data_IF_843565142503
#
_entry.id   IF_843565142503
#
_cell.length_a   1.000
_cell.length_b   1.000
_cell.length_c   1.000
_cell.angle_alpha   90.00
_cell.angle_beta   90.00
_cell.angle_gamma   90.00
#
_symmetry.space_group_name_H-M   'P 1'
#
loop_
_entity.id
_entity.type
_entity.pdbx_description
1 polymer ?
#
# COMPACT_ATOMS: atom_id res chain seq x y z
N UNK A 1 -12.13 7.87 -28.09
CA UNK A 1 -11.96 8.22 -27.68
C UNK A 1 -10.75 6.42 -26.81
N UNK A 2 -9.72 5.69 -27.42
CA UNK A 2 -9.48 4.13 -26.37
C UNK A 2 -9.21 4.36 -24.85
N UNK A 3 -9.14 3.57 -24.13
CA UNK A 3 -8.86 3.28 -22.60
C UNK A 3 -7.69 3.34 -22.49
N UNK A 4 -6.92 4.01 -21.67
CA UNK A 4 -5.92 3.82 -21.44
C UNK A 4 -5.18 3.17 -20.32
N UNK A 5 -4.58 2.03 -20.30
CA UNK A 5 -4.16 0.69 -19.02
C UNK A 5 -2.84 1.11 -17.69
N UNK A 6 -3.22 1.61 -17.12
CA UNK A 6 -2.69 1.37 -15.69
C UNK A 6 -2.66 0.33 -14.99
N UNK A 7 -1.20 -0.02 -14.40
CA UNK A 7 -0.77 -0.89 -13.68
C UNK A 7 -0.95 0.00 -12.17
N UNK A 8 -1.32 -0.35 -10.86
CA UNK A 8 -1.29 0.24 -10.16
C UNK A 8 -0.63 -0.82 -8.62
N UNK A 9 0.26 -0.54 -8.39
CA UNK A 9 1.64 -1.68 -7.71
C UNK A 9 0.61 -1.64 -6.15
N UNK A 10 0.48 -2.91 -5.89
CA UNK A 10 0.68 -3.00 -4.03
C UNK A 10 1.69 -2.46 -3.46
N UNK A 11 1.47 -1.55 -2.49
CA UNK A 11 2.62 -0.95 -1.30
C UNK A 11 2.70 -2.10 -0.60
N UNK A 12 4.09 -2.02 -0.07
CA UNK A 12 4.06 -2.63 1.22
C UNK A 12 5.24 -2.18 2.72
N UNK A 13 5.03 -2.08 3.57
CA UNK A 13 5.73 -1.56 4.50
C UNK A 13 6.74 -2.69 5.41
N UNK A 14 8.26 -2.48 4.81
CA UNK A 14 9.43 -2.64 5.11
C UNK A 14 9.64 -2.38 6.37
N UNK A 15 9.53 -1.50 6.77
CA UNK A 15 9.48 -0.98 8.33
C UNK A 15 8.87 0.34 8.54
N UNK A 16 7.97 0.07 9.78
CA UNK A 16 7.14 1.33 10.34
C UNK A 16 6.97 1.79 11.63
N UNK A 17 7.63 2.68 12.10
CA UNK A 17 7.72 3.40 13.30
C UNK A 17 6.74 4.27 14.13
N UNK A 18 6.07 4.61 14.61
CA UNK A 18 5.05 5.55 15.18
C UNK A 18 5.74 6.40 16.43
N UNK A 19 6.00 7.33 15.83
CA UNK A 19 7.37 8.45 15.89
C UNK A 19 6.30 9.69 17.48
N UNK A 20 5.50 9.48 17.56
CA UNK A 20 4.67 10.57 18.11
C UNK A 20 3.15 10.43 17.43
N UNK A 21 2.31 11.34 17.80
CA UNK A 21 1.04 11.75 17.61
C UNK A 21 0.89 13.01 17.97
N UNK A 22 -0.59 13.83 17.14
CA UNK A 22 -1.12 15.13 17.09
C UNK A 22 -2.65 14.98 17.55
N UNK A 23 -3.40 15.78 17.76
CA UNK A 23 -4.74 15.97 17.90
C UNK A 23 -5.44 14.85 16.94
N UNK A 24 -5.49 14.81 15.51
CA UNK A 24 -5.96 14.19 14.93
C UNK A 24 -4.84 12.82 14.16
N UNK A 25 -4.05 12.95 14.09
CA UNK A 25 -3.03 12.10 13.34
C UNK A 25 -1.67 11.30 14.46
N UNK A 26 -1.36 10.08 14.14
CA UNK A 26 0.17 9.37 14.83
C UNK A 26 1.06 10.16 13.44
N UNK A 27 2.01 10.49 13.92
CA UNK A 27 3.33 10.59 13.46
C UNK A 27 4.01 9.39 12.76
N UNK A 28 4.53 9.16 11.52
CA UNK A 28 4.80 7.79 11.35
C UNK A 28 6.33 8.19 10.61
N UNK A 29 7.25 6.98 10.60
CA UNK A 29 8.11 6.93 9.12
C UNK A 29 8.19 5.47 8.81
N UNK A 30 8.35 5.37 7.70
CA UNK A 30 8.48 4.09 7.30
C UNK A 30 9.41 3.75 5.93
N UNK A 31 9.79 2.68 5.78
CA UNK A 31 10.66 2.34 4.61
C UNK A 31 9.60 1.61 3.95
N UNK A 32 9.23 1.80 2.12
CA UNK A 32 8.15 1.45 1.93
C UNK A 32 9.07 0.73 0.70
N UNK A 33 8.42 -0.17 0.18
CA UNK A 33 8.49 -0.92 -1.03
C UNK A 33 6.91 -1.26 -1.79
N UNK A 34 7.47 -1.21 -3.13
CA UNK A 34 6.08 -1.65 -4.48
C UNK A 34 6.56 -3.17 -4.99
N UNK A 35 4.97 -3.85 -4.92
CA UNK A 35 5.15 -5.44 -5.63
C UNK A 35 4.85 -5.54 -7.28
N UNK A 36 5.04 -6.17 -7.29
CA UNK A 36 4.68 -7.10 -8.99
C UNK A 36 2.99 -7.16 -8.84
N UNK A 37 2.84 -7.55 -7.41
CA UNK A 37 0.84 -6.99 -7.70
C UNK A 37 0.44 -5.98 -7.78
N UNK A 38 -0.95 -6.35 -8.61
CA UNK A 38 -0.88 -4.94 -8.90
C UNK A 38 -2.97 -4.94 -9.56
N UNK A 39 -3.54 -3.65 -9.43
CA UNK A 39 -4.51 -3.27 -9.89
C UNK A 39 -4.26 -3.26 -11.17
N UNK A 40 -5.65 -3.17 -12.19
CA UNK A 40 -5.42 -2.83 -13.21
C UNK A 40 -7.04 -1.88 -13.45
N UNK A 41 -6.09 -0.31 -14.04
CA UNK A 41 -6.98 0.65 -14.19
C UNK A 41 -7.24 0.64 -15.71
N UNK A 42 -8.35 1.03 -16.40
CA UNK A 42 -8.98 1.35 -17.84
C UNK A 42 -9.15 2.39 -17.29
N UNK A 43 -8.87 3.69 -17.75
CA UNK A 43 -9.17 5.11 -18.19
C UNK A 43 -8.95 5.79 -19.10
N UNK A 44 -10.77 6.10 -19.70
CA UNK A 44 -10.66 7.50 -20.87
C UNK A 44 -11.17 8.70 -20.53
N UNK A 45 -11.47 9.62 -21.66
CA UNK A 45 -12.31 10.83 -21.17
C UNK A 45 -13.32 10.18 -21.96
N UNK A 46 -14.75 10.66 -21.05
CA UNK A 46 -15.89 10.55 -22.17
C UNK A 46 -16.86 12.13 -22.16
N UNK A 47 -17.96 11.83 -22.61
CA UNK A 47 -18.71 13.17 -22.96
C UNK A 47 -20.03 12.61 -21.88
N UNK A 48 -19.98 13.10 -20.71
CA UNK A 48 -21.17 12.52 -19.63
C UNK A 48 -21.23 13.91 -18.54
N UNK A 49 -21.97 14.06 -17.92
CA UNK A 49 -22.41 15.20 -16.80
C UNK A 49 -21.80 14.58 -15.72
N UNK A 50 -21.52 12.89 -15.68
CA UNK A 50 -20.73 12.72 -14.11
C UNK A 50 -19.39 11.64 -14.85
N UNK A 51 -18.75 11.45 -14.17
CA UNK A 51 -17.48 10.44 -14.17
C UNK A 51 -18.57 9.24 -13.65
N UNK A 52 -17.64 8.04 -14.23
CA UNK A 52 -18.45 6.76 -14.32
C UNK A 52 -17.19 5.66 -13.84
N UNK A 53 -17.72 5.42 -12.20
CA UNK A 53 -16.50 4.75 -12.00
C UNK A 53 -16.88 3.35 -11.60
N UNK A 54 -16.16 2.13 -12.19
CA UNK A 54 -16.86 1.18 -11.61
C UNK A 54 -15.57 -0.18 -11.31
N UNK A 55 -15.80 -1.19 -10.52
CA UNK A 55 -15.03 -2.18 -10.20
C UNK A 55 -15.15 -3.72 -10.40
N UNK A 56 -14.66 -3.98 -10.77
CA UNK A 56 -14.59 -5.85 -11.43
C UNK A 56 -12.92 -6.39 -10.45
N UNK A 57 -13.05 -7.82 -10.61
CA UNK A 57 -12.18 -8.85 -10.31
C UNK A 57 -12.54 -9.32 -8.41
N UNK A 58 -12.18 -10.56 -8.20
CA UNK A 58 -12.04 -10.81 -6.68
C UNK A 58 -12.56 -10.55 -5.75
N UNK A 59 -12.00 -9.18 -5.38
CA UNK A 59 -12.13 -7.82 -4.43
C UNK A 59 -12.30 -6.60 -4.53
N UNK A 60 -13.54 -6.89 -5.87
CA UNK A 60 -14.66 -5.62 -6.56
C UNK A 60 -15.75 -6.08 -5.37
N UNK A 61 -15.90 -7.10 -4.83
CA UNK A 61 -17.03 -6.71 -3.43
C UNK A 61 -17.21 -5.50 -2.45
N UNK A 62 -18.29 -5.12 -2.43
CA UNK A 62 -18.13 -4.45 -1.43
C UNK A 62 -17.73 -3.20 -1.52
N UNK A 63 -17.23 -2.44 -2.74
CA UNK A 63 -16.19 -1.39 -2.60
C UNK A 63 -17.52 -0.32 -3.02
N UNK A 64 -18.57 0.57 -2.20
CA UNK A 64 -19.49 1.13 -2.32
C UNK A 64 -18.88 2.73 -3.14
N UNK A 65 -20.05 3.44 -3.11
CA UNK A 65 -19.85 5.15 -3.99
C UNK A 65 -18.69 5.89 -3.89
N UNK A 66 -18.71 5.47 -1.46
CA UNK A 66 -17.76 6.45 -1.35
C UNK A 66 -16.24 5.50 -1.33
N UNK A 67 -15.52 5.70 -2.34
CA UNK A 67 -14.38 4.95 -2.31
C UNK A 67 -12.79 5.80 -2.77
N UNK A 68 -11.59 6.04 -2.86
CA UNK A 68 -10.62 7.28 -2.57
C UNK A 68 -10.72 7.13 -4.47
N UNK A 69 -11.52 6.88 -5.43
CA UNK A 69 -11.44 7.00 -6.06
C UNK A 69 -12.17 8.76 -6.62
N UNK A 70 -13.71 8.29 -6.57
CA UNK A 70 -14.68 8.81 -6.12
C UNK A 70 -14.14 10.33 -5.54
N UNK A 71 -13.73 10.19 -4.40
CA UNK A 71 -12.73 11.19 -3.31
C UNK A 71 -12.11 12.09 -4.14
N UNK A 72 -10.75 11.17 -4.59
CA UNK A 72 -10.29 12.12 -5.96
C UNK A 72 -10.48 13.29 -6.67
N UNK A 73 -11.86 12.79 -7.20
CA UNK A 73 -12.61 13.46 -8.43
C UNK A 73 -13.50 14.59 -7.51
N UNK A 74 -14.10 14.32 -6.71
CA UNK A 74 -15.07 15.12 -5.89
C UNK A 74 -13.92 16.11 -5.38
N UNK A 75 -12.52 16.07 -5.11
CA UNK A 75 -11.75 16.90 -4.57
C UNK A 75 -11.36 17.85 -5.63
N UNK A 76 -10.84 17.11 -6.79
CA UNK A 76 -10.54 18.27 -7.81
C UNK A 76 -11.46 18.64 -8.75
N UNK A 77 -12.91 18.57 -8.74
CA UNK A 77 -14.13 19.41 -8.95
C UNK A 77 -14.53 20.38 -8.48
N UNK A 78 -14.22 20.03 -6.72
CA UNK A 78 -14.48 21.11 -5.60
C UNK A 78 -13.38 22.39 -5.57
N UNK A 79 -12.04 22.27 -6.03
CA UNK A 79 -10.98 23.05 -5.90
C UNK A 79 -10.91 23.78 -7.49
N UNK A 80 -11.57 23.38 -8.22
CA UNK A 80 -11.69 23.79 -9.09
C UNK A 80 -10.44 23.12 -10.61
N UNK A 81 -9.52 22.22 -9.93
CA UNK A 81 -8.57 21.99 -10.50
C UNK A 81 -8.81 20.86 -12.06
N UNK A 82 -10.12 20.15 -11.97
CA UNK A 82 -11.05 19.78 -12.82
C UNK A 82 -12.48 20.23 -13.40
N UNK A 83 -12.50 20.76 -14.69
CA UNK A 83 -13.55 21.29 -14.83
C UNK A 83 -14.31 20.87 -15.93
N UNK A 84 -13.97 20.56 -16.76
CA UNK A 84 -15.28 20.36 -18.16
C UNK A 84 -14.92 18.74 -18.34
N UNK A 85 -13.60 17.80 -17.91
CA UNK A 85 -13.58 16.72 -18.06
C UNK A 85 -14.13 15.60 -17.45
N UNK A 86 -14.72 14.61 -17.92
CA UNK A 86 -15.15 13.46 -17.09
C UNK A 86 -14.78 12.31 -17.59
N UNK A 87 -14.98 11.35 -16.83
CA UNK A 87 -14.37 10.36 -17.29
C UNK A 87 -14.47 8.80 -16.60
N UNK A 88 -14.74 7.53 -17.56
CA UNK A 88 -14.88 6.56 -17.31
C UNK A 88 -13.52 5.61 -17.02
N UNK A 89 -13.87 4.98 -15.72
CA UNK A 89 -12.73 4.39 -14.85
C UNK A 89 -13.31 2.70 -14.07
N UNK A 90 -13.04 1.87 -15.05
CA UNK A 90 -12.69 0.53 -14.71
C UNK A 90 -11.79 -0.08 -13.87
N UNK A 91 -11.94 -0.38 -12.70
CA UNK A 91 -10.68 -1.15 -11.77
C UNK A 91 -10.96 -2.24 -11.87
N UNK A 92 -10.10 -3.88 -12.07
CA UNK A 92 -9.87 -4.88 -12.11
C UNK A 92 -8.70 -5.06 -10.44
N UNK A 93 -9.72 -5.34 -9.84
CA UNK A 93 -9.34 -5.65 -8.50
C UNK A 93 -8.64 -7.01 -8.03
N UNK A 94 -6.96 -6.75 -7.95
CA UNK A 94 -6.47 -7.89 -7.88
C UNK A 94 -5.97 -8.03 -5.75
N UNK A 95 -5.73 -6.44 -5.51
CA UNK A 95 -5.21 -6.32 -4.38
C UNK A 95 -6.43 -6.68 -3.42
N UNK A 96 -6.27 -6.97 -2.07
CA UNK A 96 -7.36 -7.51 -1.27
C UNK A 96 -7.59 -5.98 -0.38
N UNK A 97 -8.87 -5.95 -0.16
CA UNK A 97 -8.86 -4.62 0.68
C UNK A 97 -8.61 -5.01 2.31
N UNK A 98 -8.57 -3.97 2.88
CA UNK A 98 -8.17 -4.38 4.66
C UNK A 98 -7.12 -4.96 4.25
N UNK A 99 -5.91 -5.10 3.93
CA UNK A 99 -5.18 -5.74 3.97
C UNK A 99 -3.70 -4.49 4.18
N UNK A 100 -3.38 -3.85 4.19
CA UNK A 100 -2.06 -2.40 4.79
C UNK A 100 -1.43 -2.73 3.23
N UNK A 101 -2.02 -2.89 2.25
CA UNK A 101 -1.26 -3.27 0.67
C UNK A 101 -1.47 -1.88 -0.16
N UNK A 102 -2.05 -0.88 0.55
CA UNK A 102 -2.48 0.49 -0.14
C UNK A 102 -3.71 0.33 -1.29
N UNK A 103 -4.06 -0.41 -1.90
CA UNK A 103 -4.49 -0.41 -3.49
C UNK A 103 -5.03 0.88 -3.44
N UNK A 104 -6.58 1.29 -2.53
CA UNK A 104 -7.37 1.97 -2.95
C UNK A 104 -6.68 3.58 -2.63
N UNK A 105 -5.65 3.58 -2.29
CA UNK A 105 -4.53 5.01 -1.92
C UNK A 105 -3.81 4.86 -3.62
N UNK A 106 -3.17 3.49 -4.10
CA UNK A 106 -2.30 3.59 -4.97
C UNK A 106 -3.22 3.68 -6.52
N UNK A 107 -4.45 3.17 -6.16
CA UNK A 107 -5.18 3.55 -7.57
C UNK A 107 -5.59 5.11 -7.78
N UNK A 108 -5.81 5.74 -6.38
CA UNK A 108 -6.29 7.28 -6.88
C UNK A 108 -4.89 7.81 -6.96
N UNK A 109 -3.69 7.31 -6.32
CA UNK A 109 -2.15 8.01 -6.86
C UNK A 109 -2.07 7.72 -8.33
N UNK A 110 -2.15 6.81 -8.75
CA UNK A 110 -2.01 6.65 -10.39
C UNK A 110 -3.00 6.92 -11.46
N UNK A 111 -4.34 7.38 -10.84
CA UNK A 111 -4.82 8.12 -11.60
C UNK A 111 -4.23 9.36 -11.78
N UNK A 112 -4.52 10.31 -10.85
CA UNK A 112 -3.75 11.62 -10.35
C UNK A 112 -2.52 11.66 -11.38
N UNK A 113 -1.67 11.14 -10.94
CA UNK A 113 -0.36 11.06 -12.30
C UNK A 113 -0.77 11.15 -13.53
N UNK A 114 -1.85 10.04 -13.84
CA UNK A 114 -2.21 9.89 -15.38
C UNK A 114 -3.17 11.12 -15.50
N UNK A 115 -3.92 12.05 -14.86
CA UNK A 115 -4.32 13.75 -15.12
C UNK A 115 -3.13 14.02 -15.42
N UNK A 116 -2.25 14.24 -14.46
CA UNK A 116 -1.17 15.34 -14.72
C UNK A 116 -0.10 14.65 -15.57
N UNK A 117 -0.23 13.81 -15.90
CA UNK A 117 0.83 13.35 -17.14
C UNK A 117 -0.02 13.11 -18.36
N UNK A 118 -1.33 13.72 -18.16
CA UNK A 118 -1.98 13.78 -19.88
C UNK A 118 -2.45 15.54 -20.15
N UNK A 119 -2.03 15.88 -18.77
CA UNK A 119 -2.56 17.45 -18.91
C UNK A 119 -4.31 18.09 -18.73
N UNK A 120 -4.19 16.89 -18.31
CA UNK A 120 -5.93 17.83 -17.69
C UNK A 120 -6.15 18.42 -16.26
N UNK A 121 -4.90 18.15 -15.33
CA UNK A 121 -4.64 18.99 -14.84
C UNK A 121 -3.34 19.25 -14.27
N UNK A 122 -3.16 20.66 -14.05
CA UNK A 122 -1.64 20.91 -13.68
C UNK A 122 -1.50 21.65 -12.18
N UNK A 123 -1.34 20.83 -11.17
CA UNK A 123 -1.16 21.18 -9.83
C UNK A 123 -0.06 21.59 -9.55
N UNK A 124 0.07 22.99 -8.84
CA UNK A 124 1.32 22.99 -8.46
C UNK A 124 1.20 22.24 -6.98
N UNK A 125 2.78 22.36 -6.71
CA UNK A 125 3.39 21.78 -5.45
C UNK A 125 2.66 21.24 -4.26
N UNK A 126 2.09 23.07 -3.82
CA UNK A 126 1.56 23.19 -2.67
C UNK A 126 0.03 22.07 -3.17
N UNK A 127 -0.96 22.51 -3.97
CA UNK A 127 -1.75 21.63 -4.63
C UNK A 127 -1.63 20.56 -5.00
N UNK A 128 -0.93 19.34 -4.93
CA UNK A 128 -0.56 18.26 -4.88
C UNK A 128 -0.58 17.63 -3.37
N UNK A 129 0.54 18.35 -2.67
CA UNK A 129 0.37 18.24 -1.51
C UNK A 129 -1.21 18.08 -0.41
N UNK A 130 -1.99 19.13 -1.26
CA UNK A 130 -3.11 19.00 -0.67
C UNK A 130 -4.16 18.05 -0.96
N UNK A 131 -4.13 17.72 -2.48
CA UNK A 131 -4.82 16.82 -2.75
C UNK A 131 -4.36 15.23 -2.22
N UNK A 132 -3.14 14.55 -2.18
CA UNK A 132 -2.66 13.83 -1.59
C UNK A 132 -3.28 13.26 -0.14
N UNK A 133 -2.93 14.63 0.66
CA UNK A 133 -3.59 14.74 2.13
C UNK A 133 -4.89 14.43 1.95
N UNK A 134 -5.92 15.22 1.35
CA UNK A 134 -7.26 15.30 1.60
C UNK A 134 -7.75 13.56 0.71
N UNK A 135 -7.08 12.58 -0.17
CA UNK A 135 -7.76 11.61 -0.20
C UNK A 135 -6.81 10.73 0.39
N UNK A 136 -5.90 10.83 0.96
CA UNK A 136 -5.63 9.62 1.92
C UNK A 136 -4.43 9.28 2.44
N UNK A 137 -3.30 9.09 3.32
CA UNK A 137 -2.31 9.46 4.00
C UNK A 137 -0.99 8.37 2.53
N UNK A 138 -1.61 7.16 2.44
CA UNK A 138 -0.60 6.59 0.98
C UNK A 138 -0.51 6.99 -0.32
N UNK A 139 -1.31 7.73 -0.35
CA UNK A 139 -1.42 8.59 -1.46
C UNK A 139 0.03 9.04 -2.73
N UNK A 140 0.80 9.98 -1.49
CA UNK A 140 1.98 10.69 -1.92
C UNK A 140 2.97 9.58 -2.68
N UNK A 141 3.00 8.69 -1.50
CA UNK A 141 3.66 7.37 -1.81
C UNK A 141 3.45 6.72 -2.85
N UNK A 142 2.65 6.54 -2.92
CA UNK A 142 2.06 6.10 -5.10
C UNK A 142 2.35 6.86 -5.72
N UNK A 143 2.36 8.20 -6.09
CA UNK A 143 2.69 8.99 -7.09
C UNK A 143 3.85 7.88 -8.05
N UNK A 144 5.16 7.94 -6.94
CA UNK A 144 6.30 7.03 -8.01
C UNK A 144 5.92 5.91 -6.99
N UNK A 145 6.38 4.91 -7.82
CA UNK A 145 6.17 3.31 -7.56
C UNK A 145 7.67 2.18 -7.12
N UNK A 146 8.33 3.74 -6.57
CA UNK A 146 9.92 3.28 -6.08
C UNK A 146 10.18 2.91 -4.60
N UNK A 147 11.27 2.40 -4.43
CA UNK A 147 11.79 1.81 -3.07
C UNK A 147 11.84 3.67 -2.23
N UNK A 148 11.11 3.47 -1.63
CA UNK A 148 10.47 5.34 -0.64
C UNK A 148 10.69 4.82 0.92
N UNK A 149 11.46 6.00 1.43
CA UNK A 149 11.27 6.27 2.52
C UNK A 149 10.70 7.48 3.13
N UNK A 150 9.40 7.12 3.89
CA UNK A 150 9.19 8.32 4.72
C UNK A 150 9.29 8.67 6.02
N UNK A 151 9.66 9.98 5.79
CA UNK A 151 10.31 10.37 7.26
C UNK A 151 9.32 10.83 8.45
N UNK A 152 10.40 11.21 9.67
CA UNK A 152 8.96 11.70 10.33
C UNK A 152 8.12 12.91 10.37
N UNK A 153 9.13 13.65 9.74
CA UNK A 153 8.27 15.05 9.33
C UNK A 153 7.85 15.48 8.12
N UNK A 154 7.07 13.51 7.33
CA UNK A 154 6.19 13.72 5.96
C UNK A 154 6.89 13.82 4.88
N UNK A 155 8.45 13.95 5.27
CA UNK A 155 9.33 14.13 3.74
C UNK A 155 9.19 12.79 3.24
N UNK A 156 9.25 13.08 1.83
CA UNK A 156 9.38 11.57 0.97
C UNK A 156 10.79 11.55 0.32
N UNK A 157 11.82 10.40 0.84
CA UNK A 157 12.79 10.43 -0.09
C UNK A 157 12.96 8.98 -0.74
N UNK A 158 13.26 9.09 -2.79
CA UNK A 158 13.13 7.94 -3.30
C UNK A 158 14.49 7.19 -3.64
N UNK A 159 14.28 6.08 -4.05
CA UNK A 159 15.51 5.34 -3.89
C UNK A 159 15.35 4.68 -5.13
N UNK A 160 16.33 4.78 -6.13
CA UNK A 160 16.32 4.13 -7.24
C UNK A 160 17.36 2.71 -7.53
N UNK A 161 16.93 1.50 -8.13
CA UNK A 161 18.16 0.57 -8.53
C UNK A 161 18.55 0.08 -7.06
N UNK A 162 17.35 -0.24 -6.12
CA UNK A 162 17.39 -0.85 -4.87
C UNK A 162 17.75 -2.48 -5.25
N UNK A 163 18.57 -3.45 -4.36
CA UNK A 163 17.92 -4.62 -4.10
C UNK A 163 16.87 -5.42 -4.20
N UNK A 164 16.33 -5.77 -5.39
CA UNK A 164 15.12 -6.82 -5.54
C UNK A 164 14.51 -7.78 -4.36
N UNK A 165 13.65 -8.15 -3.93
CA UNK A 165 12.99 -9.43 -2.72
C UNK A 165 11.79 -10.52 -3.55
N UNK A 166 11.58 -11.74 -3.57
CA UNK A 166 10.71 -12.75 -3.72
C UNK A 166 10.22 -11.60 -2.34
N UNK A 167 8.51 -12.07 -2.63
CA UNK A 167 8.03 -12.17 -1.26
C UNK A 167 6.91 -12.95 -1.53
N UNK A 168 6.55 -13.94 -0.39
CA UNK A 168 4.75 -14.38 -0.10
C UNK A 168 4.10 -13.29 0.64
N UNK A 169 3.45 -12.73 0.11
CA UNK A 169 1.42 -12.18 0.82
C UNK A 169 0.99 -13.35 0.93
N UNK A 170 0.52 -13.22 2.30
CA UNK A 170 -0.37 -14.07 2.66
C UNK A 170 -1.83 -13.00 3.49
N UNK A 171 -2.70 -13.05 3.10
CA UNK A 171 -3.78 -12.70 3.96
C UNK A 171 -5.30 -13.23 4.51
N UNK A 172 -5.60 -13.60 5.83
CA UNK A 172 -6.72 -14.00 6.13
C UNK A 172 -7.88 -13.62 5.70
N UNK A 173 -9.07 -13.91 5.81
CA UNK A 173 -10.69 -13.79 5.76
C UNK A 173 -10.70 -12.42 6.02
N UNK A 174 -10.43 -12.25 7.39
CA UNK A 174 -11.05 -11.05 7.62
C UNK A 174 -9.55 -9.89 7.46
N UNK A 175 -10.09 -8.19 7.53
CA UNK A 175 -8.88 -7.38 7.70
C UNK A 175 -9.25 -6.79 9.08
N UNK A 176 -8.19 -5.99 9.48
CA UNK A 176 -8.07 -5.08 10.87
C UNK A 176 -8.32 -3.67 10.37
N UNK A 177 -9.05 -3.10 11.42
CA UNK A 177 -9.47 -1.73 11.24
C UNK A 177 -8.45 -0.95 11.77
N UNK A 178 -7.95 -0.33 10.56
CA UNK A 178 -6.88 0.85 10.81
C UNK A 178 -6.84 1.90 12.30
N UNK A 179 -8.15 2.37 12.18
CA UNK A 179 -8.50 3.19 13.63
C UNK A 179 -8.55 2.35 14.68
N UNK A 180 -8.76 1.38 14.90
CA UNK A 180 -8.96 0.11 16.22
C UNK A 180 -7.04 0.03 16.27
N UNK A 181 -6.30 -0.67 15.49
CA UNK A 181 -4.99 -0.80 15.57
C UNK A 181 -4.12 0.54 16.09
N UNK A 182 -4.43 1.54 15.40
CA UNK A 182 -3.93 2.80 16.18
C UNK A 182 -3.71 3.21 16.89
N UNK A 183 -5.58 3.05 17.67
CA UNK A 183 -5.99 3.51 18.89
C UNK A 183 -4.74 2.51 20.29
N UNK A 184 -4.84 1.94 19.40
CA UNK A 184 -3.83 0.62 20.45
C UNK A 184 -2.58 1.06 20.98
N UNK A 185 -2.23 2.08 20.03
CA UNK A 185 -0.72 2.67 20.20
C UNK A 185 -0.40 3.46 21.53
N UNK A 186 0.12 2.69 22.74
CA UNK A 186 0.60 3.72 23.86
C UNK A 186 1.88 4.15 23.66
N UNK A 187 2.46 3.57 23.40
CA UNK A 187 4.31 4.03 23.08
C UNK A 187 4.74 4.53 21.79
N UNK A 188 5.80 6.07 21.97
CA UNK A 188 6.39 6.07 20.92
C UNK A 188 7.67 5.77 20.57
N UNK A 189 8.33 5.57 19.31
CA UNK A 189 9.18 5.16 18.91
C UNK A 189 10.13 6.30 18.80
N UNK A 190 11.99 6.66 18.86
CA UNK A 190 12.31 8.20 18.85
C UNK A 190 12.26 7.81 17.12
N UNK A 191 12.59 8.66 16.33
CA UNK A 191 12.82 8.66 14.45
C UNK A 191 14.37 8.15 14.45
N UNK A 192 14.34 7.29 13.19
CA UNK A 192 15.02 6.35 12.86
C UNK A 192 15.78 6.73 11.24
N UNK A 193 14.75 7.08 10.62
CA UNK A 193 14.51 7.47 9.50
C UNK A 193 14.84 8.67 8.58
N UNK A 194 15.27 9.50 10.06
CA UNK A 194 15.43 10.92 9.16
C UNK A 194 16.68 11.21 8.26
N UNK A 195 17.98 10.11 8.32
CA UNK A 195 19.18 10.19 7.33
C UNK A 195 18.89 9.06 6.55
N UNK A 196 17.84 9.52 5.52
CA UNK A 196 17.37 8.24 4.92
C UNK A 196 18.71 7.80 3.54
N UNK A 197 19.15 6.67 3.73
CA UNK A 197 20.10 5.69 2.80
C UNK A 197 19.17 4.64 2.06
N UNK A 198 20.26 4.47 1.03
CA UNK A 198 20.20 2.99 -0.06
C UNK A 198 20.55 1.71 0.69
N UNK A 199 21.49 2.34 1.70
CA UNK A 199 21.61 0.85 2.73
C UNK A 199 20.61 0.14 3.44
N UNK A 200 19.57 1.09 3.90
CA UNK A 200 18.49 0.52 4.61
C UNK A 200 17.43 -0.62 3.67
N UNK A 201 17.81 -0.79 2.56
CA UNK A 201 16.86 -1.53 1.46
C UNK A 201 17.56 -3.09 1.96
N UNK A 202 19.02 -2.93 1.85
CA UNK A 202 19.34 -4.18 2.40
C UNK A 202 18.87 -4.99 2.85
N UNK A 203 18.63 -6.90 2.68
CA UNK A 203 18.43 -7.46 3.52
C UNK A 203 18.01 -7.58 4.58
N UNK A 204 19.68 -7.51 5.32
CA UNK A 204 20.13 -7.67 6.54
C UNK A 204 20.11 -6.30 7.66
N UNK A 205 19.90 -5.79 6.71
CA UNK A 205 19.29 -4.08 7.32
C UNK A 205 17.78 -4.28 7.62
N UNK A 206 17.15 -4.34 6.76
CA UNK A 206 15.52 -4.39 6.41
C UNK A 206 14.83 -5.94 7.90
N UNK A 207 16.04 -6.97 7.78
CA UNK A 207 15.38 -7.65 8.64
C UNK A 207 15.56 -7.55 10.31
N UNK A 208 16.42 -6.48 10.76
CA UNK A 208 16.73 -6.02 12.13
C UNK A 208 15.46 -4.77 12.25
N UNK A 209 14.44 -4.31 11.46
CA UNK A 209 13.67 -3.16 11.66
C UNK A 209 12.49 -4.26 11.73
N UNK A 210 11.44 -3.15 12.10
CA UNK A 210 10.34 -3.70 12.86
C UNK A 210 8.89 -2.98 12.10
N UNK A 211 7.44 -3.43 12.54
CA UNK A 211 6.47 -2.34 12.47
C UNK A 211 5.78 -2.53 13.84
N UNK A 212 5.79 -1.32 14.32
CA UNK A 212 5.25 -0.45 15.39
C UNK A 212 3.93 -1.42 15.56
N UNK A 213 3.07 -1.32 14.81
CA UNK A 213 1.70 -1.79 14.92
C UNK A 213 1.54 -3.18 14.92
N UNK A 214 2.73 -4.21 14.32
CA UNK A 214 2.26 -5.54 14.58
C UNK A 214 1.92 -6.18 15.94
N UNK A 215 2.53 -5.80 16.83
CA UNK A 215 2.72 -6.05 18.30
C UNK A 215 1.19 -6.33 18.46
N UNK A 216 0.37 -5.37 18.47
CA UNK A 216 -0.82 -4.49 18.73
C UNK A 216 -2.11 -5.18 18.23
N UNK A 217 -1.66 -5.65 16.51
CA UNK A 217 -2.67 -6.68 15.62
C UNK A 217 -2.64 -7.68 15.86
N UNK A 218 -1.12 -8.36 16.48
CA UNK A 218 -1.31 -9.98 16.69
C UNK A 218 -1.54 -10.49 17.96
N UNK A 219 -1.48 -9.11 18.85
CA UNK A 219 -2.31 -9.76 20.34
C UNK A 219 -3.98 -8.88 19.85
N UNK A 220 -4.55 -8.63 19.29
CA UNK A 220 -5.68 -8.68 18.66
C UNK A 220 -6.48 -9.74 18.40
N UNK A 221 -5.61 -10.06 17.50
CA UNK A 221 -6.19 -11.01 15.95
C UNK A 221 -5.13 -12.38 16.56
N UNK A 222 -5.74 -12.94 17.38
CA UNK A 222 -4.31 -14.87 17.73
C UNK A 222 -4.03 -15.14 16.02
N UNK A 223 -5.33 -15.61 15.30
CA UNK A 223 -5.09 -15.62 13.98
C UNK A 223 -3.94 -15.66 12.98
N UNK A 224 -3.77 -14.42 13.18
CA UNK A 224 -2.31 -13.21 13.03
C UNK A 224 -0.97 -13.88 13.06
N UNK A 225 -0.66 -14.03 14.70
CA UNK A 225 0.15 -14.62 15.34
C UNK A 225 0.16 -16.16 14.97
N UNK A 226 -0.49 -16.68 14.77
CA UNK A 226 -0.41 -18.22 14.16
C UNK A 226 0.07 -18.26 12.80
N UNK A 227 -0.52 -17.32 11.82
CA UNK A 227 0.11 -17.48 10.72
C UNK A 227 1.49 -16.90 10.54
N UNK A 228 1.88 -15.89 11.02
CA UNK A 228 3.12 -15.24 11.48
C UNK A 228 4.57 -16.08 11.63
N UNK A 229 3.73 -16.71 13.11
CA UNK A 229 4.64 -17.99 13.38
C UNK A 229 5.36 -19.23 12.46
N UNK A 230 3.64 -19.57 11.86
CA UNK A 230 4.35 -20.42 10.61
C UNK A 230 5.06 -20.28 9.72
N UNK A 231 5.52 -18.65 8.95
CA UNK A 231 5.98 -18.10 8.13
C UNK A 231 7.26 -18.10 8.75
N UNK A 232 7.38 -17.78 10.08
CA UNK A 232 8.59 -17.78 10.21
C UNK A 232 9.61 -18.86 10.65
N UNK A 233 8.66 -20.13 11.27
CA UNK A 233 9.32 -21.48 11.06
C UNK A 233 9.53 -22.20 9.44
N UNK A 234 9.05 -21.94 8.74
CA UNK A 234 8.68 -22.01 7.12
C UNK A 234 10.25 -22.10 6.78
N UNK A 235 11.06 -21.08 7.11
CA UNK A 235 12.47 -20.74 6.75
C UNK A 235 13.11 -19.99 7.36
N UNK A 236 14.93 -19.98 7.85
CA UNK A 236 15.56 -19.71 8.95
C UNK A 236 16.11 -18.12 7.63
N UNK A 237 16.34 -18.46 6.48
CA UNK A 237 16.83 -17.78 4.84
C UNK A 237 15.64 -16.51 4.66
N UNK A 238 14.79 -16.04 6.30
CA UNK A 238 13.61 -14.92 5.43
C UNK A 238 13.35 -14.27 6.57
N UNK A 239 12.86 -13.14 6.09
CA UNK A 239 12.08 -12.41 7.64
C UNK A 239 10.51 -12.04 7.06
N UNK A 240 9.90 -11.93 8.26
CA UNK A 240 8.71 -11.91 8.12
C UNK A 240 7.91 -10.57 9.18
N UNK A 241 6.68 -9.69 8.28
CA UNK A 241 6.24 -8.67 8.98
C UNK A 241 5.11 -8.48 8.16
N UNK A 242 4.48 -8.14 9.14
CA UNK A 242 2.92 -7.36 8.84
C UNK A 242 3.21 -6.17 8.35
N UNK A 243 2.41 -5.80 6.74
CA UNK A 243 2.65 -4.44 6.34
C UNK A 243 0.83 -3.30 7.00
N UNK A 244 1.78 -2.14 6.79
CA UNK A 244 0.65 -1.08 7.48
C UNK A 244 0.04 -1.78 8.96
N UNK A 245 -1.16 -1.53 9.22
CA UNK A 245 -2.09 -1.95 10.23
C UNK A 245 -2.75 -3.35 10.03
N UNK A 246 -2.15 -3.93 8.99
CA UNK A 246 -2.67 -5.45 8.32
C UNK A 246 -3.75 -5.28 7.85
N UNK A 247 -4.19 -6.53 7.46
CA UNK A 247 -3.95 -7.91 8.14
C UNK A 247 -3.34 -8.69 7.26
N UNK A 248 -2.37 -7.85 5.98
CA UNK A 248 -1.81 -9.13 5.53
C UNK A 248 -0.54 -8.76 5.73
N UNK A 249 0.47 -10.06 6.35
CA UNK A 249 1.75 -10.88 6.61
C UNK A 249 2.81 -11.28 5.45
N UNK A 250 3.60 -10.15 5.29
CA UNK A 250 4.88 -10.76 4.35
C UNK A 250 5.59 -11.26 4.50
N UNK A 251 6.19 -12.76 4.01
CA UNK A 251 7.58 -13.38 4.09
C UNK A 251 8.70 -12.80 2.63
N UNK A 252 9.76 -12.74 3.20
CA UNK A 252 10.72 -12.36 2.36
C UNK A 252 11.99 -12.80 1.98
N UNK A 253 12.14 -13.19 0.86
CA UNK A 253 13.42 -14.03 0.15
C UNK A 253 14.22 -13.81 -0.64
N UNK A 254 15.81 -13.79 -0.64
CA UNK A 254 16.63 -13.66 -1.64
C UNK A 254 16.56 -14.77 -2.75
N UNK A 255 15.71 -15.73 -2.69
CA UNK A 255 14.95 -17.11 -3.33
C UNK A 255 13.86 -17.26 -3.97
N UNK A 256 13.57 -17.29 -5.36
CA UNK A 256 12.14 -17.43 -5.89
C UNK A 256 11.44 -18.80 -5.33
N UNK A 257 12.78 -19.81 -5.79
CA UNK A 257 12.02 -21.13 -5.17
C UNK A 257 12.08 -21.66 -4.01
N UNK A 258 12.62 -21.09 -2.89
CA UNK A 258 12.61 -20.96 -1.16
C UNK A 258 10.85 -20.37 -1.19
N UNK A 259 10.71 -19.01 -2.00
CA UNK A 259 9.46 -18.30 -1.86
C UNK A 259 8.02 -19.25 -2.09
N UNK A 260 8.03 -20.20 -3.31
CA UNK A 260 7.28 -20.90 -3.86
C UNK A 260 6.88 -22.31 -2.97
N UNK A 261 8.16 -22.66 -2.20
CA UNK A 261 8.02 -23.84 -1.32
C UNK A 261 7.37 -23.15 -0.57
N UNK A 262 7.89 -22.12 0.27
CA UNK A 262 6.95 -22.06 1.51
C UNK A 262 5.04 -21.23 1.10
N UNK A 263 5.32 -21.37 -0.25
CA UNK A 263 3.72 -20.52 -0.87
C UNK A 263 2.91 -21.96 -0.76
N UNK A 264 3.31 -23.06 -0.78
CA UNK A 264 3.13 -24.75 -0.80
C UNK A 264 2.56 -24.61 0.02
N UNK A 265 3.74 -25.19 0.87
CA UNK A 265 3.59 -25.49 2.48
C UNK A 265 1.96 -24.62 3.26
N UNK A 266 2.42 -23.38 3.25
CA UNK A 266 1.55 -22.21 3.68
C UNK A 266 -0.03 -22.70 3.05
N UNK A 267 -0.26 -22.80 2.14
CA UNK A 267 -1.34 -23.02 0.66
C UNK A 267 -2.17 -24.46 1.19
N UNK A 268 -1.62 -25.23 1.74
CA UNK A 268 -1.99 -26.69 2.46
C UNK A 268 -2.62 -26.86 3.63
N UNK A 269 -1.44 -25.99 4.35
CA UNK A 269 -2.33 -25.90 5.93
C UNK A 269 -3.45 -24.95 6.27
N UNK A 270 -3.29 -23.71 5.34
CA UNK A 270 -4.18 -22.27 5.79
C UNK A 270 -5.45 -22.19 4.30
N UNK A 271 -6.16 -23.36 3.83
CA UNK A 271 -7.34 -23.36 2.68
C UNK A 271 -7.85 -22.09 2.75
N UNK A 272 -8.33 -21.39 3.65
CA UNK A 272 -9.11 -20.09 3.95
C UNK A 272 -8.19 -18.78 3.71
N UNK A 273 -6.78 -18.67 3.43
CA UNK A 273 -6.51 -17.82 3.28
C UNK A 273 -5.88 -17.46 1.92
N UNK A 274 -5.67 -16.12 1.92
CA UNK A 274 -5.38 -15.51 0.09
C UNK A 274 -4.30 -15.57 0.49
N UNK A 275 -3.07 -16.14 -0.76
CA UNK A 275 -1.54 -15.58 -0.68
C UNK A 275 -1.20 -15.31 -2.30
N UNK A 276 -0.31 -14.69 -2.32
CA UNK A 276 0.63 -14.42 -3.75
C UNK A 276 2.04 -14.34 -3.44
N UNK A 277 2.74 -14.65 -4.23
CA UNK A 277 3.61 -14.73 -4.88
C UNK A 277 3.91 -13.30 -5.30
N UNK A 278 5.26 -12.50 -4.96
CA UNK A 278 5.34 -11.09 -6.15
C UNK A 278 7.16 -11.16 -5.93
N UNK A 279 7.02 -10.20 -6.79
CA UNK A 279 8.39 -9.36 -6.47
C UNK A 279 8.70 -8.17 -5.73
N UNK A 280 9.59 -7.70 -5.35
CA UNK A 280 10.05 -6.26 -5.09
C UNK A 280 10.16 -5.75 -6.45
N UNK A 281 9.50 -4.26 -6.81
CA UNK A 281 10.03 -3.57 -8.14
C UNK A 281 11.22 -2.39 -8.02
#
# INVERSE_FOLDING_TARGET
MSYSRIKSYAKINLALNITGKTSKLHKIESVVGFVTLHDVILIKKIQSKKHIISFKGKFSKNIGPKNTISKLFKFLEKEKLLTSSKFEIKVNKYIPPKSGLGGGSMNAANILKYLIKKKFINPNKRQLISICKSIGSDVALGLNSTFTILKSNNQIKEFKNCKKFNVLIVKPSFGCSTKEIYSGVKKFTKPRFNKPSKKMFSFDNLKKLNNSLEAISLSKFPKLKNIKHFLEKSSNKSFVRMTGSGSAIVAYFKSKKLCDDVKKKFSRKYKNCWCKVAKTI
#
